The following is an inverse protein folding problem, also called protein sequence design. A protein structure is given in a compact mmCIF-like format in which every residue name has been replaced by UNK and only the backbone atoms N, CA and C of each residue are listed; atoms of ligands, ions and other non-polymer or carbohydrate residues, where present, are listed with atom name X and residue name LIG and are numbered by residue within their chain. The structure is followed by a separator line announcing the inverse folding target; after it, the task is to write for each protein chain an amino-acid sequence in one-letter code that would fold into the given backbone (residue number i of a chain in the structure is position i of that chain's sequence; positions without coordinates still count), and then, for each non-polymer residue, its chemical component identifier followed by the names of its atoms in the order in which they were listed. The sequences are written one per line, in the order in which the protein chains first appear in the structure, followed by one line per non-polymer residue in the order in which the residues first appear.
data_IF_628145126224
#
_entry.id   IF_628145126224
#
_cell.length_a   1.000
_cell.length_b   1.000
_cell.length_c   1.000
_cell.angle_alpha   90.00
_cell.angle_beta   90.00
_cell.angle_gamma   90.00
#
_symmetry.space_group_name_H-M   'P 1'
#
loop_
_entity.id
_entity.type
_entity.pdbx_description
1 polymer ?
#
# COMPACT_ATOMS: atom_id res chain seq x y z
N UNK A 1 5.01 -1.58 -9.90
CA UNK A 1 3.57 -0.60 -9.76
C UNK A 1 2.39 0.04 -11.45
N UNK A 2 1.39 0.66 -11.48
CA UNK A 2 0.99 1.20 -12.88
C UNK A 2 1.24 2.62 -12.84
N UNK A 3 1.70 3.16 -11.65
CA UNK A 3 1.46 4.85 -11.04
C UNK A 3 0.54 5.38 -11.24
N UNK A 4 -0.59 4.94 -11.27
CA UNK A 4 -2.13 5.48 -10.84
C UNK A 4 -2.34 5.62 -9.47
N UNK A 5 -3.02 6.42 -8.72
CA UNK A 5 -3.26 6.72 -7.16
C UNK A 5 -4.59 7.47 -7.41
N UNK A 6 -5.23 7.46 -5.76
CA UNK A 6 -6.21 8.39 -5.48
C UNK A 6 -7.20 7.47 -5.36
N UNK A 7 -8.53 8.13 -4.64
CA UNK A 7 -10.01 7.43 -4.56
C UNK A 7 -10.39 6.58 -5.62
N UNK A 8 -9.49 7.29 -6.87
CA UNK A 8 -10.21 6.86 -8.20
C UNK A 8 -9.91 5.65 -8.71
N UNK A 9 -8.47 5.50 -7.89
CA UNK A 9 -7.42 4.18 -8.69
C UNK A 9 -6.68 3.41 -7.04
N UNK A 10 -7.41 3.28 -6.90
CA UNK A 10 -7.22 2.14 -5.27
C UNK A 10 -6.39 0.95 -6.00
N UNK A 11 -5.64 0.73 -5.46
CA UNK A 11 -4.83 -0.73 -4.97
C UNK A 11 -5.78 -1.57 -4.40
N UNK A 12 -5.91 -2.71 -4.62
CA UNK A 12 -6.45 -4.37 -4.30
C UNK A 12 -5.76 -5.24 -4.53
N UNK A 13 -5.71 -6.08 -3.43
CA UNK A 13 -5.42 -7.45 -2.87
C UNK A 13 -6.88 -7.98 -2.81
N UNK A 14 -6.70 -9.56 -3.27
CA UNK A 14 -7.77 -10.41 -3.36
C UNK A 14 -7.27 -11.62 -2.47
N UNK A 15 -7.69 -12.37 -1.47
CA UNK A 15 -7.04 -13.28 -1.02
C UNK A 15 -8.05 -14.38 -0.94
N UNK A 16 -7.80 -15.44 -0.72
CA UNK A 16 -8.87 -16.73 -1.00
C UNK A 16 -8.91 -17.31 0.71
N UNK A 17 -9.11 -16.57 2.02
CA UNK A 17 -8.90 -16.33 3.14
C UNK A 17 -9.45 -14.98 3.77
N UNK A 18 -9.77 -14.75 4.71
CA UNK A 18 -10.09 -13.37 5.63
C UNK A 18 -8.62 -13.19 5.90
N UNK A 19 -8.00 -12.09 5.41
CA UNK A 19 -6.50 -11.32 6.24
C UNK A 19 -7.18 -10.48 6.93
N UNK A 20 -6.09 -10.77 8.37
CA UNK A 20 -5.89 -10.17 9.17
C UNK A 20 -5.40 -8.52 9.79
N UNK A 21 -3.87 -9.47 8.80
CA UNK A 21 -2.75 -8.11 8.58
C UNK A 21 -2.36 -8.58 7.41
N UNK A 22 -1.58 -7.38 6.47
CA UNK A 22 -1.32 -7.03 5.51
C UNK A 22 0.09 -6.13 5.43
N UNK A 23 1.41 -7.21 5.22
CA UNK A 23 2.42 -6.37 5.42
C UNK A 23 2.84 -5.76 3.69
N UNK A 24 2.98 -4.44 3.45
CA UNK A 24 3.44 -4.03 2.13
C UNK A 24 4.92 -3.59 1.94
N UNK A 25 5.47 -4.08 1.22
CA UNK A 25 7.32 -3.19 1.31
C UNK A 25 7.47 -3.43 -0.13
N UNK A 26 8.34 -2.30 -0.22
CA UNK A 26 9.14 -2.16 -1.97
C UNK A 26 10.65 -2.41 -2.25
N UNK A 27 10.59 -3.65 -3.19
CA UNK A 27 11.54 -4.32 -2.76
C UNK A 27 12.76 -3.41 -3.90
N UNK A 28 13.37 -2.62 -3.56
CA UNK A 28 13.99 -1.49 -4.49
C UNK A 28 14.74 -0.97 -3.82
N UNK A 29 15.94 -0.80 -4.56
CA UNK A 29 17.02 0.50 -4.16
C UNK A 29 16.10 1.84 -3.32
N UNK A 30 15.09 1.98 -3.84
CA UNK A 30 14.43 3.17 -3.05
C UNK A 30 13.27 2.96 -1.89
N UNK A 31 13.08 1.91 -1.82
CA UNK A 31 12.31 1.30 -0.81
C UNK A 31 12.24 2.40 0.09
N UNK A 32 10.15 2.59 0.22
CA UNK A 32 10.18 3.26 1.68
C UNK A 32 9.57 2.76 3.01
N UNK A 33 10.48 1.43 2.85
CA UNK A 33 9.71 0.62 3.92
C UNK A 33 8.98 -0.24 3.98
N UNK A 34 8.50 -0.57 5.67
CA UNK A 34 7.33 -1.88 5.55
C UNK A 34 5.89 -0.82 5.70
N UNK A 35 5.01 -1.05 5.36
CA UNK A 35 3.63 -0.63 6.01
C UNK A 35 2.62 -1.80 6.58
N UNK A 36 2.08 -1.36 7.76
CA UNK A 36 1.70 -2.78 8.26
C UNK A 36 -0.56 -2.44 7.95
N UNK A 37 -1.06 -3.18 7.38
CA UNK A 37 -2.36 -2.88 7.36
C UNK A 37 -2.86 -3.60 8.42
N UNK A 38 -3.67 -3.57 8.79
CA UNK A 38 -4.45 -4.13 10.01
C UNK A 38 -5.60 -4.01 9.69
N UNK A 39 -6.67 -5.47 10.00
CA UNK A 39 -7.99 -5.09 9.54
C UNK A 39 -8.85 -4.27 10.21
N UNK A 40 -9.74 -4.06 10.27
CA UNK A 40 -10.27 -3.19 11.41
C UNK A 40 -9.72 -1.45 10.73
N UNK A 41 -8.88 -1.14 10.94
CA UNK A 41 -8.12 0.10 10.69
C UNK A 41 -8.61 0.81 9.00
N UNK A 42 -9.36 1.91 9.22
CA UNK A 42 -9.53 2.87 8.28
C UNK A 42 -8.69 3.63 7.85
N UNK A 43 -7.36 3.41 8.11
CA UNK A 43 -6.56 4.45 7.84
C UNK A 43 -5.40 3.92 8.06
N UNK A 44 -3.71 3.77 7.62
CA UNK A 44 -2.11 3.86 8.19
C UNK A 44 -1.86 5.11 8.10
N UNK A 45 -0.75 6.22 8.57
CA UNK A 45 -0.36 7.25 8.41
C UNK A 45 1.14 6.92 8.99
N UNK A 46 1.76 6.80 7.86
CA UNK A 46 2.93 6.42 7.52
C UNK A 46 3.90 8.29 7.58
N UNK A 47 5.18 7.95 7.74
CA UNK A 47 5.83 8.95 8.30
C UNK A 47 7.52 8.67 7.62
N UNK A 48 7.12 9.35 6.05
CA UNK A 48 8.96 9.14 5.19
C UNK A 48 9.90 10.54 5.95
N UNK A 49 11.07 9.88 6.63
CA UNK A 49 11.87 11.33 7.10
C UNK A 49 11.22 11.98 8.32
N UNK A 50 11.48 12.88 8.61
CA UNK A 50 11.05 13.80 9.56
C UNK A 50 9.98 14.93 8.91
N UNK A 51 10.07 14.54 7.72
CA UNK A 51 8.51 16.01 7.72
C UNK A 51 8.04 15.87 6.59
N UNK A 52 7.64 14.31 6.06
CA UNK A 52 6.41 14.43 5.22
C UNK A 52 5.83 12.89 5.86
N UNK A 53 4.21 12.65 6.32
CA UNK A 53 3.37 12.02 6.62
C UNK A 53 2.69 11.57 5.27
N UNK A 54 2.08 10.20 5.01
CA UNK A 54 1.18 9.87 3.97
C UNK A 54 0.23 9.16 4.96
N UNK A 55 -0.86 9.62 4.60
CA UNK A 55 -2.26 8.81 4.61
C UNK A 55 -2.46 7.83 3.58
N UNK A 56 -2.55 6.67 4.11
CA UNK A 56 -3.14 5.85 2.98
C UNK A 56 -4.46 5.25 3.70
N UNK A 57 -5.64 5.26 2.83
CA UNK A 57 -7.57 5.04 3.44
C UNK A 57 -7.27 3.77 2.93
N UNK A 58 -7.82 2.70 3.91
CA UNK A 58 -8.07 1.66 3.76
C UNK A 58 -9.46 1.06 3.71
N UNK A 59 -10.04 0.18 2.89
CA UNK A 59 -10.80 -0.47 3.17
C UNK A 59 -11.15 -1.87 2.70
N UNK A 60 -11.80 -2.66 3.94
CA UNK A 60 -11.82 -3.99 3.77
C UNK A 60 -12.94 -4.55 3.68
N UNK A 61 -12.97 -5.65 2.92
CA UNK A 61 -13.90 -6.95 2.31
C UNK A 61 -13.26 -8.09 3.67
N UNK A 62 -14.11 -9.04 3.35
CA UNK A 62 -14.02 -10.41 3.77
C UNK A 62 -13.08 -11.24 3.30
N UNK A 63 -12.10 -10.76 2.31
CA UNK A 63 -11.43 -11.65 1.68
C UNK A 63 -10.61 -10.54 0.58
N UNK A 64 -10.40 -9.43 1.32
CA UNK A 64 -9.61 -8.14 0.03
C UNK A 64 -9.65 -6.99 1.31
N UNK A 65 -8.52 -6.55 0.81
CA UNK A 65 -8.10 -5.04 1.24
C UNK A 65 -7.78 -4.17 0.08
N UNK A 66 -8.24 -2.68 -0.08
CA UNK A 66 -7.78 -1.82 -0.81
C UNK A 66 -7.33 -0.31 -0.15
N UNK A 67 -6.50 0.27 -0.78
CA UNK A 67 -6.14 1.19 -0.18
C UNK A 67 -6.05 2.50 -1.06
N UNK A 68 -5.97 3.55 -1.20
CA UNK A 68 -5.59 4.62 -1.78
C UNK A 68 -4.70 5.78 -0.64
N UNK A 69 -3.49 6.67 -1.77
CA UNK A 69 -3.06 7.73 -1.23
C UNK A 69 -3.42 9.32 -1.83
N UNK A 70 -4.13 10.12 -1.22
CA UNK A 70 -4.18 11.15 -2.09
C UNK A 70 -2.82 12.04 -2.93
N UNK A 71 -1.55 11.64 -1.96
CA UNK A 71 -0.28 12.60 -2.24
C UNK A 71 0.36 12.00 -3.48
N UNK A 72 0.50 10.52 -3.89
CA UNK A 72 1.37 10.24 -5.24
C UNK A 72 1.01 9.14 -5.78
N UNK A 73 1.39 8.21 -6.46
CA UNK A 73 1.82 6.78 -6.66
C UNK A 73 2.54 5.95 -5.85
N UNK A 74 4.03 6.80 -5.49
CA UNK A 74 4.80 6.30 -4.25
C UNK A 74 4.46 6.19 -3.81
N UNK A 75 3.61 6.87 -2.61
CA UNK A 75 3.15 6.89 -1.50
C UNK A 75 1.83 5.73 -1.42
N UNK A 76 1.52 5.41 -2.48
CA UNK A 76 0.55 4.55 -2.51
C UNK A 76 1.17 3.28 -2.94
N UNK A 77 2.59 3.01 -2.79
CA UNK A 77 2.77 1.78 -3.37
C UNK A 77 2.64 1.33 -4.54
N UNK A 78 2.60 1.87 -5.65
CA UNK A 78 2.41 1.69 -6.91
C UNK A 78 2.94 2.54 -7.83
N UNK A 79 4.09 3.25 -7.54
CA UNK A 79 4.75 3.84 -8.32
C UNK A 79 5.51 3.44 -9.70
N UNK A 80 5.59 4.02 -11.00
CA UNK A 80 5.96 3.04 -11.93
C UNK A 80 7.23 4.36 -12.61
N UNK A 81 8.13 3.63 -12.80
CA UNK A 81 9.37 4.46 -13.17
C UNK A 81 9.90 4.23 -14.82
N UNK A 82 9.07 3.40 -15.26
CA UNK A 82 9.15 3.29 -16.56
C UNK A 82 10.52 1.99 -16.73
N UNK A 83 10.83 1.59 -16.04
CA UNK A 83 12.34 0.93 -15.92
C UNK A 83 12.48 -0.40 -14.56
N UNK A 84 10.84 -0.52 -14.19
CA UNK A 84 10.95 -1.23 -13.50
C UNK A 84 11.55 -1.77 -12.36
N UNK A 85 12.03 -0.88 -12.09
CA UNK A 85 13.20 -0.78 -10.55
C UNK A 85 11.76 -1.05 -9.02
N UNK A 86 10.81 -0.15 -9.04
CA UNK A 86 9.88 -0.87 -8.11
C UNK A 86 9.03 -1.92 -8.16
N UNK A 87 9.22 -2.95 -7.18
CA UNK A 87 8.42 -3.91 -6.93
C UNK A 87 8.07 -4.01 -5.65
N UNK A 88 6.98 -4.46 -5.56
CA UNK A 88 6.21 -3.99 -4.10
C UNK A 88 5.71 -5.50 -4.12
N UNK A 89 5.93 -5.99 -2.75
CA UNK A 89 5.80 -6.98 -1.89
C UNK A 89 5.05 -7.49 -1.20
N UNK A 90 4.32 -8.25 -1.04
CA UNK A 90 3.25 -8.32 0.37
C UNK A 90 2.98 -9.75 1.09
N UNK A 91 2.92 -9.74 2.18
CA UNK A 91 2.72 -10.78 3.13
C UNK A 91 1.69 -10.89 3.84
N UNK A 92 0.31 -11.58 4.05
CA UNK A 92 -0.75 -11.81 4.51
C UNK A 92 -1.03 -12.81 5.63
N UNK A 93 -1.58 -12.51 6.66
CA UNK A 93 -1.48 -13.20 7.73
C UNK A 93 -3.63 -13.20 7.72
N UNK A 94 -3.85 -14.63 8.16
CA UNK A 94 -5.54 -14.59 8.17
C UNK A 94 -5.64 -15.18 9.49
#
# INVERSE_FOLDING_TARGET
GTGSYGANNPNTLTFDFTPKLVLLYCNSMYSRGIVALVRGEAKYVSRFGSQNCTTLHLSWTDNSVSWYSDDGANQQFNYDDGADNYRYVYVAIG
#
